data_IF_937758114617
#
_entry.id   IF_937758114617
#
_cell.length_a   1.000
_cell.length_b   1.000
_cell.length_c   1.000
_cell.angle_alpha   90.00
_cell.angle_beta   90.00
_cell.angle_gamma   90.00
#
_symmetry.space_group_name_H-M   'P 1'
#
loop_
_entity.id
_entity.type
_entity.pdbx_description
1 polymer ?
#
# COMPACT_ATOMS: atom_id res chain seq x y z
N UNK A 1 29.92 56.20 -10.86
CA UNK A 1 31.06 56.47 -11.85
C UNK A 1 31.66 54.79 -12.09
N UNK A 2 30.58 54.68 -13.30
CA UNK A 2 30.97 53.43 -14.11
C UNK A 2 30.59 51.71 -13.63
N UNK A 3 29.67 51.18 -14.37
CA UNK A 3 29.32 49.51 -14.39
C UNK A 3 30.43 48.93 -14.90
N UNK A 4 30.28 47.56 -14.43
CA UNK A 4 30.59 46.59 -15.39
C UNK A 4 29.91 45.02 -15.59
N UNK A 5 28.74 44.88 -15.91
CA UNK A 5 28.00 43.64 -16.50
C UNK A 5 29.34 42.99 -16.73
N UNK A 6 28.96 41.12 -16.60
CA UNK A 6 29.64 40.48 -17.06
C UNK A 6 28.62 39.21 -17.02
N UNK A 7 28.69 38.85 -18.56
CA UNK A 7 27.21 37.55 -18.85
C UNK A 7 27.81 35.97 -18.80
N UNK A 8 26.61 35.50 -19.16
CA UNK A 8 26.53 34.16 -18.80
C UNK A 8 27.29 33.25 -19.21
N UNK A 9 27.37 31.89 -18.45
CA UNK A 9 26.84 30.74 -19.45
C UNK A 9 25.91 30.34 -19.03
N UNK A 10 24.98 29.92 -19.33
CA UNK A 10 23.35 29.13 -18.84
C UNK A 10 24.06 27.68 -19.46
N UNK A 11 24.19 26.54 -18.47
CA UNK A 11 24.66 25.47 -18.82
C UNK A 11 23.11 24.68 -19.33
N UNK A 12 22.96 24.24 -19.98
CA UNK A 12 21.98 23.54 -20.75
C UNK A 12 22.37 21.95 -20.35
N UNK A 13 21.42 21.52 -19.53
CA UNK A 13 20.77 20.56 -18.63
C UNK A 13 20.38 19.80 -20.34
N UNK A 14 21.80 18.90 -20.99
CA UNK A 14 21.50 17.99 -21.75
C UNK A 14 20.27 17.00 -21.15
N UNK A 15 18.91 16.67 -21.27
CA UNK A 15 18.65 15.42 -20.59
C UNK A 15 18.90 14.49 -21.46
N UNK A 16 19.85 13.67 -21.19
CA UNK A 16 19.85 12.06 -21.78
C UNK A 16 19.22 11.40 -21.59
N UNK A 17 18.21 11.23 -22.81
CA UNK A 17 16.91 10.70 -22.81
C UNK A 17 17.70 8.97 -23.06
N UNK A 18 17.60 8.43 -21.28
CA UNK A 18 17.80 7.01 -21.27
C UNK A 18 16.64 6.09 -21.57
N UNK A 19 16.20 5.33 -22.91
CA UNK A 19 15.15 4.70 -23.35
C UNK A 19 15.66 3.43 -22.50
N UNK A 20 15.33 3.04 -21.05
CA UNK A 20 14.71 2.18 -20.50
C UNK A 20 14.32 1.59 -21.41
N UNK A 21 13.78 0.60 -22.01
CA UNK A 21 12.74 -0.30 -22.37
C UNK A 21 12.43 -1.38 -21.40
N UNK A 22 11.22 -0.58 -20.59
CA UNK A 22 10.54 -1.74 -19.64
C UNK A 22 9.63 -2.39 -20.84
N UNK A 23 9.83 -3.41 -20.90
CA UNK A 23 8.73 -4.45 -21.65
C UNK A 23 7.45 -3.88 -20.36
N UNK A 24 6.85 -2.98 -20.91
CA UNK A 24 5.61 -2.95 -20.11
C UNK A 24 4.72 -3.51 -21.11
N UNK A 25 3.59 -3.86 -21.26
CA UNK A 25 2.75 -4.43 -22.03
C UNK A 25 2.38 -3.03 -22.72
N UNK A 26 2.15 -3.41 -24.47
CA UNK A 26 2.01 -2.26 -25.26
C UNK A 26 0.56 -1.39 -25.03
N UNK A 27 -0.35 -2.54 -24.38
CA UNK A 27 -1.63 -2.03 -23.80
C UNK A 27 -1.78 -0.91 -22.42
N UNK A 28 -0.64 -0.88 -21.96
CA UNK A 28 -0.34 -0.30 -20.29
C UNK A 28 0.04 1.26 -20.84
N UNK A 29 0.88 1.38 -21.96
CA UNK A 29 1.58 2.40 -22.92
C UNK A 29 0.83 3.58 -23.54
N UNK A 30 -0.39 2.43 -23.84
CA UNK A 30 -1.78 3.13 -24.91
C UNK A 30 -2.60 3.73 -23.20
N UNK A 31 -2.69 3.19 -22.01
CA UNK A 31 -3.63 3.32 -21.24
C UNK A 31 -2.94 4.38 -20.27
N UNK A 32 -2.04 4.46 -19.86
CA UNK A 32 -1.25 6.14 -19.66
C UNK A 32 -0.71 7.33 -20.26
N UNK A 33 -0.83 6.74 -21.51
CA UNK A 33 -0.77 7.77 -22.29
C UNK A 33 -2.43 8.58 -22.83
N UNK A 34 -3.52 8.15 -22.31
CA UNK A 34 -5.01 8.35 -22.40
C UNK A 34 -5.15 8.70 -20.97
N UNK A 35 -4.93 8.41 -20.03
CA UNK A 35 -5.06 8.77 -18.80
C UNK A 35 -4.24 10.44 -18.39
N UNK A 36 -2.45 10.41 -19.21
CA UNK A 36 -2.34 11.48 -18.97
C UNK A 36 -2.86 12.46 -20.00
N UNK A 37 -3.23 12.50 -20.83
CA UNK A 37 -4.19 13.36 -22.03
C UNK A 37 -5.74 14.08 -21.02
N UNK A 38 -5.72 13.51 -20.60
CA UNK A 38 -7.02 13.80 -19.06
C UNK A 38 -6.84 14.54 -17.31
N UNK A 39 -5.69 14.48 -17.50
CA UNK A 39 -5.64 15.03 -16.21
C UNK A 39 -4.97 16.48 -16.37
N UNK A 40 -6.28 17.33 -15.80
CA UNK A 40 -5.85 18.86 -15.65
C UNK A 40 -4.68 18.73 -14.06
N UNK A 41 -4.04 20.12 -14.45
CA UNK A 41 -3.17 20.65 -13.45
C UNK A 41 -3.62 20.74 -11.61
N UNK A 42 -2.86 20.02 -10.64
CA UNK A 42 -2.89 20.27 -9.31
C UNK A 42 -3.57 19.80 -8.65
N UNK A 43 -3.48 18.96 -7.62
CA UNK A 43 -4.53 18.28 -6.67
C UNK A 43 -5.57 19.54 -6.30
N UNK A 44 -6.87 19.48 -6.54
CA UNK A 44 -8.03 19.77 -5.86
C UNK A 44 -8.69 18.98 -4.87
N UNK A 45 -8.83 19.00 -4.10
CA UNK A 45 -10.10 18.24 -3.35
C UNK A 45 -10.73 17.44 -4.04
N UNK A 46 -11.12 16.14 -4.31
CA UNK A 46 -11.94 15.58 -5.26
C UNK A 46 -13.21 15.41 -4.94
N UNK A 47 -13.76 16.78 -5.94
CA UNK A 47 -15.06 16.77 -6.27
C UNK A 47 -15.66 16.27 -6.89
N UNK A 48 -17.28 15.21 -6.37
CA UNK A 48 -17.88 14.45 -7.60
C UNK A 48 -18.36 15.46 -8.79
N UNK A 49 -17.93 15.01 -9.47
CA UNK A 49 -18.09 15.52 -10.88
C UNK A 49 -19.12 15.43 -12.06
N UNK A 50 -19.85 14.11 -11.31
CA UNK A 50 -20.73 13.09 -11.78
C UNK A 50 -21.92 12.56 -11.07
N UNK A 51 -21.67 12.40 -9.60
CA UNK A 51 -21.96 11.75 -8.01
C UNK A 51 -21.26 10.17 -8.64
N UNK A 52 -20.25 9.45 -9.08
CA UNK A 52 -20.13 8.59 -8.78
C UNK A 52 -19.23 8.00 -7.92
N UNK A 53 -18.91 8.94 -7.13
CA UNK A 53 -17.82 8.65 -5.37
C UNK A 53 -19.24 8.39 -4.70
N UNK A 54 -19.48 7.18 -4.39
CA UNK A 54 -20.46 6.52 -3.10
C UNK A 54 -19.23 6.03 -2.38
N UNK A 55 -18.95 6.92 -1.29
CA UNK A 55 -17.66 6.70 -0.09
C UNK A 55 -18.68 6.00 1.18
N UNK A 56 -17.94 4.84 0.92
CA UNK A 56 -18.77 3.82 2.14
C UNK A 56 -17.25 3.29 2.73
N UNK A 57 -18.13 3.79 4.38
CA UNK A 57 -17.36 3.57 5.23
C UNK A 57 -17.24 1.94 5.75
N UNK A 58 -15.83 1.55 5.98
CA UNK A 58 -15.56 0.13 6.15
C UNK A 58 -15.41 -0.40 7.37
N UNK A 59 -16.20 -1.75 7.61
CA UNK A 59 -16.00 -2.47 8.56
C UNK A 59 -16.91 -1.90 9.72
N UNK A 60 -15.70 -1.87 11.13
CA UNK A 60 -15.56 -1.62 12.53
C UNK A 60 -16.01 0.49 12.45
N UNK A 61 -15.15 0.83 11.41
CA UNK A 61 -15.93 2.55 10.88
C UNK A 61 -16.57 2.90 10.49
N UNK A 62 -17.52 1.83 10.02
CA UNK A 62 -18.58 2.10 9.10
C UNK A 62 -19.55 3.68 9.32
N UNK A 63 -19.87 3.92 10.68
CA UNK A 63 -20.56 4.96 11.84
C UNK A 63 -20.28 5.87 11.98
N UNK A 64 -18.34 6.09 11.78
CA UNK A 64 -17.87 7.58 12.26
C UNK A 64 -16.11 7.15 13.34
N UNK A 65 -16.48 5.78 13.26
CA UNK A 65 -15.58 5.20 14.30
C UNK A 65 -15.90 5.86 15.59
N UNK A 66 -15.01 5.44 16.67
CA UNK A 66 -15.19 5.47 18.19
C UNK A 66 -14.13 6.03 19.01
N UNK A 67 -13.34 6.03 17.89
CA UNK A 67 -11.55 6.50 19.10
C UNK A 67 -11.26 7.86 17.90
N UNK A 68 -10.41 8.44 18.30
CA UNK A 68 -9.63 9.80 17.27
C UNK A 68 -8.97 9.06 16.41
N UNK A 69 -8.06 7.79 16.04
CA UNK A 69 -7.76 7.47 15.12
C UNK A 69 -9.13 6.74 14.16
N UNK A 70 -9.80 5.93 14.71
CA UNK A 70 -11.10 5.47 13.99
C UNK A 70 -11.82 6.45 13.10
N UNK A 71 -12.35 7.70 13.86
CA UNK A 71 -12.84 9.01 13.37
C UNK A 71 -11.76 9.32 12.44
N UNK A 72 -10.38 9.54 12.42
CA UNK A 72 -9.66 9.97 11.43
C UNK A 72 -9.74 8.78 10.27
N UNK A 73 -9.52 7.82 10.08
CA UNK A 73 -9.53 6.43 9.03
C UNK A 73 -11.01 6.90 8.61
N UNK A 74 -12.14 6.94 9.36
CA UNK A 74 -13.50 7.00 8.71
C UNK A 74 -13.82 8.70 7.73
N UNK A 75 -13.04 9.84 8.61
CA UNK A 75 -13.00 11.53 7.67
C UNK A 75 -12.38 10.77 6.29
N UNK A 76 -10.94 10.07 6.35
CA UNK A 76 -10.34 9.67 5.15
C UNK A 76 -10.95 8.80 4.24
N UNK A 77 -11.37 7.86 4.54
CA UNK A 77 -12.63 7.02 4.05
C UNK A 77 -13.87 8.12 3.05
N UNK A 78 -14.19 8.74 3.94
CA UNK A 78 -15.53 10.20 3.30
C UNK A 78 -14.64 11.11 2.61
N UNK A 79 -13.23 11.15 2.57
CA UNK A 79 -12.56 11.98 1.76
C UNK A 79 -12.69 13.65 2.29
N UNK A 80 -12.77 13.27 3.76
CA UNK A 80 -12.74 14.97 4.64
C UNK A 80 -11.44 15.15 5.36
N UNK A 81 -10.35 14.43 5.05
CA UNK A 81 -9.61 13.94 6.40
C UNK A 81 -8.60 13.61 4.64
N UNK A 82 -7.35 14.07 4.79
CA UNK A 82 -6.10 13.62 3.93
C UNK A 82 -5.62 12.06 4.22
N UNK A 83 -5.25 11.59 3.27
CA UNK A 83 -5.21 10.21 3.26
C UNK A 83 -2.96 10.09 3.39
N UNK A 84 -2.88 11.21 3.06
CA UNK A 84 -1.64 11.24 2.88
C UNK A 84 -0.27 12.05 3.86
N UNK A 85 0.45 12.17 4.32
CA UNK A 85 1.56 13.22 5.28
C UNK A 85 2.36 13.49 5.29
N UNK A 86 2.87 15.05 4.69
CA UNK A 86 4.63 15.04 4.42
C UNK A 86 4.96 15.42 6.14
N UNK A 87 4.53 15.46 7.47
CA UNK A 87 5.09 15.13 8.53
C UNK A 87 6.47 14.49 8.61
N UNK A 88 7.18 14.74 8.98
CA UNK A 88 8.61 14.07 9.25
C UNK A 88 9.34 14.64 10.57
N UNK A 89 10.23 14.25 11.05
CA UNK A 89 11.23 14.57 11.81
C UNK A 89 11.34 13.93 13.09
N UNK A 90 10.52 12.76 12.92
CA UNK A 90 10.12 12.31 14.12
C UNK A 90 11.78 11.63 15.15
N UNK A 91 12.20 11.58 15.90
CA UNK A 91 13.14 11.02 16.82
C UNK A 91 13.12 10.19 17.51
N UNK A 92 13.20 8.86 17.69
CA UNK A 92 13.00 8.18 18.59
C UNK A 92 13.27 7.89 20.34
N UNK A 93 12.64 8.24 21.22
CA UNK A 93 13.32 8.82 22.90
C UNK A 93 14.21 7.29 23.23
N UNK A 94 14.47 6.44 22.32
CA UNK A 94 15.52 5.25 23.02
C UNK A 94 15.50 4.00 22.00
N UNK A 95 16.15 2.89 22.17
CA UNK A 95 16.44 2.24 21.71
C UNK A 95 15.25 0.92 21.93
N UNK A 96 15.24 0.68 20.69
CA UNK A 96 13.40 -0.83 20.71
C UNK A 96 13.91 -1.56 22.10
N UNK A 97 12.88 -1.74 22.82
CA UNK A 97 12.57 -3.05 23.85
C UNK A 97 12.99 -1.96 25.50
N UNK A 98 13.20 -0.80 25.50
CA UNK A 98 13.72 -0.35 26.23
C UNK A 98 12.73 0.66 27.15
N UNK A 99 12.45 0.58 27.86
CA UNK A 99 11.27 1.51 28.84
C UNK A 99 11.03 2.89 28.46
N UNK A 100 11.94 3.50 27.87
CA UNK A 100 11.76 5.20 27.67
C UNK A 100 10.94 4.43 25.97
N UNK A 101 11.83 3.88 25.08
CA UNK A 101 10.84 3.39 23.95
C UNK A 101 9.22 2.66 24.05
N UNK A 102 9.22 2.02 25.17
CA UNK A 102 7.64 1.44 25.17
C UNK A 102 7.10 2.31 26.04
N UNK A 103 7.51 3.33 26.42
CA UNK A 103 6.55 4.53 26.52
C UNK A 103 5.80 5.47 25.42
N UNK A 104 6.24 5.23 24.33
CA UNK A 104 6.17 5.56 23.42
C UNK A 104 5.83 4.75 22.19
N UNK A 105 4.18 5.14 21.77
CA UNK A 105 4.11 4.02 20.89
C UNK A 105 4.68 4.01 19.74
N UNK A 106 4.73 5.36 18.74
CA UNK A 106 5.69 5.17 18.03
C UNK A 106 6.94 4.89 17.97
N UNK A 107 7.70 4.89 19.32
CA UNK A 107 9.26 4.25 19.26
C UNK A 107 9.39 2.76 17.94
N UNK A 108 8.98 2.17 18.47
CA UNK A 108 8.99 0.69 18.14
C UNK A 108 9.04 0.69 16.42
N UNK A 109 7.94 1.78 15.57
CA UNK A 109 7.68 1.45 14.36
C UNK A 109 8.65 2.26 13.66
N UNK A 110 9.44 3.05 14.22
CA UNK A 110 11.01 3.99 13.62
C UNK A 110 11.97 3.21 13.31
N UNK A 111 12.13 1.81 14.39
CA UNK A 111 13.25 0.81 14.20
C UNK A 111 12.54 -0.24 13.31
N UNK A 112 11.20 -0.12 13.03
CA UNK A 112 10.92 -1.10 12.22
C UNK A 112 11.12 -0.33 10.91
N UNK A 113 11.03 0.72 10.56
CA UNK A 113 11.46 1.61 9.17
C UNK A 113 12.44 1.47 9.13
N UNK A 114 13.60 1.38 9.76
CA UNK A 114 15.12 1.28 9.56
C UNK A 114 15.10 0.00 9.16
N UNK A 115 14.82 -1.09 9.85
CA UNK A 115 14.81 -2.34 9.41
C UNK A 115 14.59 -2.82 7.83
N UNK A 116 13.38 -2.48 7.96
CA UNK A 116 12.53 -2.24 6.28
C UNK A 116 13.71 -1.33 5.02
N UNK A 117 13.72 -0.48 5.16
CA UNK A 117 14.56 0.26 4.64
C UNK A 117 15.88 -0.34 4.00
N UNK A 118 16.65 -1.15 5.06
CA UNK A 118 17.73 -1.91 4.82
C UNK A 118 16.96 -2.63 3.36
N UNK A 119 16.21 -3.47 4.19
CA UNK A 119 15.66 -4.40 3.04
C UNK A 119 15.13 -4.41 1.73
N UNK A 120 14.36 -3.05 1.88
CA UNK A 120 13.32 -2.83 0.56
C UNK A 120 14.19 -1.86 -0.26
N UNK A 121 15.61 -1.38 0.16
CA UNK A 121 16.50 -0.50 -0.74
C UNK A 121 17.40 -1.33 -1.04
N UNK A 122 17.07 -1.31 -2.36
CA UNK A 122 18.37 -2.03 -3.64
C UNK A 122 19.60 -1.13 -3.89
N UNK A 123 20.86 -1.31 -3.96
CA UNK A 123 22.02 -1.02 -4.58
C UNK A 123 22.05 0.80 -5.09
N UNK A 124 21.17 0.72 -6.33
CA UNK A 124 20.59 2.27 -6.92
C UNK A 124 19.78 2.96 -5.99
N UNK A 125 19.39 2.83 -4.51
CA UNK A 125 18.51 3.42 -4.09
C UNK A 125 17.06 2.99 -4.36
N UNK A 126 16.69 2.22 -5.31
CA UNK A 126 15.30 2.13 -6.25
C UNK A 126 14.72 0.73 -5.04
N UNK A 127 13.79 0.53 -5.09
CA UNK A 127 12.61 -0.58 -4.13
C UNK A 127 13.17 -1.87 -5.29
N UNK A 128 13.84 -2.86 -3.95
CA UNK A 128 14.00 -4.43 -4.67
C UNK A 128 12.69 -4.98 -4.97
N UNK A 129 12.76 -6.25 -4.96
CA UNK A 129 11.68 -7.43 -5.08
C UNK A 129 10.82 -7.83 -3.65
N UNK A 130 11.51 -6.97 -2.99
CA UNK A 130 11.11 -7.47 -1.47
C UNK A 130 10.33 -6.91 -0.95
N UNK A 131 10.54 -5.38 -1.60
CA UNK A 131 9.90 -4.16 -1.00
C UNK A 131 8.39 -4.60 -1.89
N UNK A 132 8.38 -4.80 -3.13
CA UNK A 132 7.46 -4.98 -4.17
C UNK A 132 6.66 -6.33 -3.83
N UNK A 133 7.33 -7.39 -2.93
CA UNK A 133 6.70 -8.29 -2.72
C UNK A 133 5.82 -7.94 -1.36
N UNK A 134 6.58 -6.93 -0.42
CA UNK A 134 5.42 -6.80 0.71
C UNK A 134 4.31 -5.97 0.24
N UNK A 135 4.24 -4.77 -0.53
CA UNK A 135 3.34 -4.43 -1.29
C UNK A 135 2.18 -4.67 -1.27
N UNK A 136 2.11 -6.38 -2.45
CA UNK A 136 1.72 -7.32 -2.52
C UNK A 136 1.00 -8.49 -1.16
N UNK A 137 1.71 -8.44 -0.22
CA UNK A 137 1.27 -9.03 0.46
C UNK A 137 0.50 -8.42 1.53
N UNK A 138 0.64 -7.02 1.73
CA UNK A 138 -0.93 -5.96 2.32
C UNK A 138 -2.21 -6.06 1.42
N UNK A 139 -2.13 -6.00 0.69
CA UNK A 139 -2.98 -6.37 -0.47
C UNK A 139 -3.90 -7.74 -0.15
N UNK A 140 -2.70 -9.07 -0.29
CA UNK A 140 -3.51 -10.27 0.04
C UNK A 140 -4.02 -10.43 1.25
N UNK A 141 -3.34 -10.20 2.25
CA UNK A 141 -4.10 -9.96 3.66
C UNK A 141 -5.23 -9.31 3.64
N UNK A 142 -5.39 -7.78 3.75
CA UNK A 142 -6.43 -7.09 3.59
C UNK A 142 -7.90 -7.43 2.63
N UNK A 143 -7.45 -7.80 1.75
CA UNK A 143 -8.33 -8.05 0.55
C UNK A 143 -9.31 -9.01 0.44
N UNK A 144 -8.81 -9.98 1.55
CA UNK A 144 -9.26 -11.41 2.18
C UNK A 144 -10.86 -10.85 2.98
N UNK A 145 -11.30 -9.80 2.70
CA UNK A 145 -12.38 -9.48 3.71
C UNK A 145 -13.56 -9.15 2.82
N UNK A 146 -14.84 -9.36 3.02
CA UNK A 146 -15.82 -9.29 2.18
C UNK A 146 -17.24 -8.80 3.57
N UNK A 147 -17.88 -7.92 3.07
CA UNK A 147 -19.07 -7.07 3.84
C UNK A 147 -20.32 -7.72 3.61
N UNK A 148 -20.62 -8.88 2.57
CA UNK A 148 -22.14 -9.58 2.36
C UNK A 148 -21.51 -10.88 3.67
N UNK A 149 -20.32 -11.51 3.70
CA UNK A 149 -20.14 -12.32 4.36
C UNK A 149 -19.93 -11.98 5.84
N UNK A 150 -19.29 -10.64 6.13
CA UNK A 150 -19.64 -9.95 7.59
C UNK A 150 -20.72 -10.03 7.83
N UNK A 151 -21.81 -9.14 7.15
CA UNK A 151 -23.22 -9.48 7.51
C UNK A 151 -23.70 -10.79 8.05
N UNK A 152 -23.53 -11.66 7.29
CA UNK A 152 -23.81 -12.89 7.85
C UNK A 152 -22.78 -13.56 8.51
N UNK A 153 -22.63 -12.87 9.38
CA UNK A 153 -21.81 -13.35 10.89
C UNK A 153 -20.37 -14.29 10.92
N UNK A 154 -19.91 -14.14 9.32
CA UNK A 154 -18.64 -14.38 8.17
C UNK A 154 -17.47 -13.07 8.86
N UNK A 155 -17.74 -12.20 9.56
CA UNK A 155 -16.33 -11.31 9.97
C UNK A 155 -15.09 -11.15 10.57
N UNK A 156 -13.90 -11.87 9.37
CA UNK A 156 -12.67 -12.29 9.43
C UNK A 156 -11.79 -12.17 8.71
N UNK A 157 -10.72 -12.53 8.35
CA UNK A 157 -10.05 -12.02 7.03
C UNK A 157 -9.83 -10.46 7.57
N UNK A 158 -8.90 -10.12 5.97
CA UNK A 158 -9.02 -8.56 5.99
C UNK A 158 -7.37 -8.07 6.49
N UNK A 159 -7.09 -6.92 6.67
CA UNK A 159 -5.79 -6.70 7.50
C UNK A 159 -5.96 -7.11 9.05
N UNK A 160 -5.39 -8.68 9.09
CA UNK A 160 -5.62 -9.32 10.37
C UNK A 160 -3.84 -10.16 10.76
N UNK A 161 -3.74 -10.07 9.49
CA UNK A 161 -2.36 -10.90 9.28
C UNK A 161 -2.94 -12.72 9.18
N UNK A 162 -3.76 -12.74 9.30
CA UNK A 162 -4.53 -14.56 9.02
C UNK A 162 -3.69 -14.94 8.17
N UNK A 163 -3.52 -14.27 6.76
CA UNK A 163 -2.46 -14.65 5.80
C UNK A 163 -1.56 -15.77 5.92
N UNK A 164 -0.62 -15.25 7.34
CA UNK A 164 0.70 -16.19 8.57
C UNK A 164 0.15 -16.79 9.13
N UNK A 165 -0.87 -15.94 9.64
CA UNK A 165 -1.38 -16.53 11.10
C UNK A 165 -2.20 -17.89 11.49
N UNK A 166 -2.75 -18.27 10.37
CA UNK A 166 -3.71 -19.23 9.99
C UNK A 166 -2.92 -20.43 9.74
N UNK A 167 -1.95 -20.41 9.05
CA UNK A 167 -0.97 -21.80 8.66
C UNK A 167 -1.45 -22.42 7.74
N UNK A 168 -2.79 -21.58 7.33
CA UNK A 168 -3.26 -22.36 5.97
C UNK A 168 -2.99 -21.60 4.62
N UNK A 169 -3.21 -20.09 4.47
CA UNK A 169 -3.61 -18.80 3.79
C UNK A 169 -2.49 -18.75 2.55
N UNK A 170 -1.38 -18.91 3.28
CA UNK A 170 -0.01 -18.55 2.43
C UNK A 170 0.12 -19.67 1.52
N UNK A 171 -0.46 -20.77 1.52
CA UNK A 171 -0.19 -22.03 0.72
C UNK A 171 -1.20 -21.92 -0.12
N UNK A 172 -2.22 -21.32 -0.20
CA UNK A 172 -3.49 -21.03 -1.48
C UNK A 172 -2.66 -20.61 -3.06
N UNK A 173 -3.64 -20.92 -4.10
CA UNK A 173 -2.56 -20.96 -5.38
C UNK A 173 -3.03 -19.25 -5.51
N UNK A 174 -3.47 -17.98 -5.01
CA UNK A 174 -3.88 -16.88 -5.07
C UNK A 174 -2.73 -16.34 -4.71
N UNK A 175 -2.10 -17.01 -3.44
CA UNK A 175 -0.97 -16.60 -2.68
C UNK A 175 0.22 -16.72 -3.18
N UNK A 176 0.33 -17.84 -4.12
CA UNK A 176 1.93 -18.39 -4.63
C UNK A 176 3.06 -17.41 -4.69
N UNK A 177 4.06 -17.53 -4.38
CA UNK A 177 5.01 -16.53 -4.57
C UNK A 177 5.23 -15.39 -3.11
N UNK A 178 4.79 -15.40 -2.23
CA UNK A 178 4.40 -14.53 -1.37
C UNK A 178 4.96 -15.43 0.09
N UNK A 179 5.62 -16.29 0.29
CA UNK A 179 6.14 -17.19 1.47
C UNK A 179 7.19 -16.31 1.67
N UNK A 180 8.39 -15.73 1.01
CA UNK A 180 9.94 -14.95 1.65
C UNK A 180 9.38 -14.08 2.11
N UNK A 181 8.78 -12.79 1.51
CA UNK A 181 8.59 -12.18 2.40
C UNK A 181 7.58 -12.17 3.74
N UNK A 182 6.64 -13.10 3.79
CA UNK A 182 5.69 -13.76 4.45
C UNK A 182 6.70 -14.05 5.59
N UNK A 183 7.30 -15.07 5.41
CA UNK A 183 8.53 -15.69 6.65
C UNK A 183 8.95 -14.22 7.03
N UNK A 184 9.54 -13.24 6.47
CA UNK A 184 10.29 -12.02 7.05
C UNK A 184 9.35 -11.22 7.70
N UNK A 185 8.26 -10.77 7.36
CA UNK A 185 6.89 -10.77 8.28
C UNK A 185 6.74 -10.75 9.71
N UNK A 186 7.24 -12.11 9.38
CA UNK A 186 6.79 -13.08 11.52
C UNK A 186 8.47 -12.81 11.65
N UNK A 187 9.25 -12.94 10.91
CA UNK A 187 10.52 -12.33 11.78
C UNK A 187 10.70 -11.17 12.30
N UNK A 188 10.08 -9.94 11.94
CA UNK A 188 10.52 -9.12 12.26
C UNK A 188 9.16 -8.42 13.05
N UNK A 189 8.45 -9.13 13.05
CA UNK A 189 6.96 -9.16 14.17
C UNK A 189 7.43 -9.75 15.49
N UNK A 190 8.07 -11.05 15.60
CA UNK A 190 9.38 -11.64 17.00
C UNK A 190 10.31 -10.93 17.07
N UNK A 191 11.05 -10.22 16.18
CA UNK A 191 12.23 -9.45 16.49
C UNK A 191 12.21 -8.13 17.28
N UNK A 192 10.78 -7.37 16.94
CA UNK A 192 10.28 -6.53 17.51
C UNK A 192 9.32 -6.58 18.60
N UNK A 193 8.43 -7.39 18.64
CA UNK A 193 7.41 -8.01 19.77
C UNK A 193 6.00 -7.33 19.48
N UNK A 194 5.51 -7.11 18.13
CA UNK A 194 4.69 -6.24 17.45
C UNK A 194 3.34 -7.39 16.86
N UNK A 195 2.63 -7.45 16.74
CA UNK A 195 1.41 -7.96 16.08
C UNK A 195 2.00 -7.97 13.94
N UNK A 196 1.35 -8.96 13.66
CA UNK A 196 2.05 -9.73 12.34
C UNK A 196 1.27 -8.68 11.67
N UNK A 197 -0.81 -8.48 11.81
CA UNK A 197 -1.00 -7.95 10.97
C UNK A 197 -0.77 -6.14 10.82
N UNK A 198 0.07 -5.39 11.82
CA UNK A 198 0.63 -4.32 11.54
C UNK A 198 1.81 -4.25 10.85
N UNK A 199 2.81 -5.38 11.40
CA UNK A 199 3.94 -5.55 10.51
C UNK A 199 3.75 -5.57 9.05
N UNK A 200 2.61 -6.46 8.48
CA UNK A 200 2.74 -6.52 7.22
C UNK A 200 2.09 -5.04 6.32
N UNK A 201 0.90 -4.28 7.13
CA UNK A 201 0.55 -3.37 6.84
C UNK A 201 1.10 -2.10 6.28
N UNK A 202 1.87 -2.01 7.99
CA UNK A 202 3.19 -0.68 7.97
C UNK A 202 4.59 -1.58 6.95
N UNK A 203 4.88 -2.56 6.89
CA UNK A 203 5.49 -3.22 5.48
C UNK A 203 5.24 -2.68 4.04
N UNK A 204 3.87 -2.85 3.68
CA UNK A 204 3.11 -2.60 2.44
C UNK A 204 3.37 -0.79 2.43
N UNK A 205 3.15 -0.08 3.32
CA UNK A 205 3.10 1.65 2.95
C UNK A 205 4.84 1.86 3.64
N UNK A 206 5.54 1.15 4.06
CA UNK A 206 6.70 1.57 4.03
C UNK A 206 7.56 1.55 2.74
N UNK A 207 7.03 -0.12 1.87
CA UNK A 207 7.22 -0.47 0.40
C UNK A 207 7.11 0.29 -0.58
N UNK A 208 5.93 1.14 -0.39
CA UNK A 208 5.43 1.86 -1.92
C UNK A 208 6.37 3.33 -0.89
N UNK A 209 6.69 3.71 0.01
CA UNK A 209 7.44 4.90 0.62
C UNK A 209 9.16 4.99 -0.61
N UNK A 210 9.71 3.19 -0.35
CA UNK A 210 10.70 2.92 -0.81
C UNK A 210 10.67 2.53 -2.55
N UNK A 211 9.87 2.90 -2.86
CA UNK A 211 9.49 2.63 -4.28
C UNK A 211 9.64 4.19 -5.18
N UNK A 212 10.20 4.49 -5.77
CA UNK A 212 10.59 6.03 -6.08
C UNK A 212 9.11 6.89 -7.00
N UNK A 213 8.49 8.04 -6.11
CA UNK A 213 7.48 8.18 -6.28
C UNK A 213 6.14 7.90 -5.46
N UNK A 214 6.23 6.95 -4.82
CA UNK A 214 5.18 6.65 -4.15
C UNK A 214 4.95 7.52 -3.02
N UNK A 215 3.30 7.40 -3.28
CA UNK A 215 2.93 8.01 -2.18
C UNK A 215 3.41 7.56 -0.54
N UNK A 216 3.11 9.08 0.24
CA UNK A 216 3.37 8.76 1.70
C UNK A 216 2.04 8.98 2.74
N UNK A 217 1.85 7.27 2.06
CA UNK A 217 0.39 7.36 2.44
C UNK A 217 0.33 6.81 4.67
N UNK A 218 -0.88 7.91 5.42
CA UNK A 218 -1.00 7.56 6.62
C UNK A 218 -1.03 6.57 7.21
N UNK A 219 -0.58 5.68 7.91
CA UNK A 219 0.35 4.24 8.10
C UNK A 219 -0.86 4.00 9.69
N UNK A 220 -1.97 3.87 10.28
CA UNK A 220 -2.33 3.43 11.28
C UNK A 220 -1.62 2.06 11.84
N UNK A 221 -1.84 1.68 13.11
CA UNK A 221 -1.18 0.65 13.69
C UNK A 221 -2.09 0.32 14.73
N UNK A 222 -1.84 -0.49 15.51
CA UNK A 222 -3.12 -1.66 16.71
C UNK A 222 -4.16 -2.67 16.13
N UNK A 223 -3.79 -2.99 15.27
CA UNK A 223 -4.50 -4.24 14.33
C UNK A 223 -4.97 -5.69 15.08
N UNK A 224 -5.43 -5.95 15.55
CA UNK A 224 -5.59 -7.72 15.86
C UNK A 224 -4.81 -8.43 15.34
N UNK A 225 -4.01 -9.34 15.62
CA UNK A 225 -3.99 -10.63 14.95
C UNK A 225 -5.11 -11.30 14.69
N UNK A 226 -5.18 -12.48 13.63
CA UNK A 226 -6.25 -13.27 13.91
C UNK A 226 -5.53 -14.17 13.27
N UNK A 227 -5.79 -15.67 14.16
CA UNK A 227 -5.51 -17.41 13.70
C UNK A 227 -6.38 -17.88 12.75
N UNK A 228 -7.41 -17.26 12.25
CA UNK A 228 -9.09 -17.60 11.68
C UNK A 228 -8.63 -17.81 10.46
N UNK A 229 -9.01 -18.23 9.28
CA UNK A 229 -8.08 -18.26 8.13
C UNK A 229 -9.32 -17.54 7.26
N UNK A 230 -9.22 -16.34 6.47
CA UNK A 230 -9.94 -15.93 5.99
C UNK A 230 -10.57 -17.22 4.01
N UNK A 231 -12.14 -16.09 4.06
CA UNK A 231 -12.66 -17.22 3.32
C UNK A 231 -12.24 -17.39 2.35
N UNK A 232 -12.20 -18.09 1.29
CA UNK A 232 -11.99 -18.68 -0.15
C UNK A 232 -12.42 -17.82 -1.16
N UNK A 233 -12.04 -17.75 -2.35
CA UNK A 233 -12.75 -17.14 -3.36
C UNK A 233 -13.17 -15.46 -3.49
N UNK A 234 -12.24 -15.26 -2.55
CA UNK A 234 -12.43 -13.61 -2.48
C UNK A 234 -10.96 -12.75 -3.23
N UNK A 235 -10.01 -13.34 -3.31
CA UNK A 235 -9.25 -12.94 -3.73
C UNK A 235 -9.31 -12.44 -5.75
N UNK A 236 -9.18 -11.62 -6.51
CA UNK A 236 -9.32 -11.70 -8.06
C UNK A 236 -8.50 -12.72 -8.81
N UNK A 237 -8.84 -13.48 -9.60
CA UNK A 237 -8.15 -13.83 -10.49
C UNK A 237 -7.95 -12.80 -11.83
N UNK A 238 -6.92 -13.47 -12.40
CA UNK A 238 -6.26 -12.65 -13.82
C UNK A 238 -7.28 -12.96 -15.17
N UNK A 239 -7.96 -14.34 -14.99
CA UNK A 239 -8.85 -14.14 -16.14
C UNK A 239 -10.24 -13.77 -15.54
N UNK A 240 -10.65 -12.95 -14.47
CA UNK A 240 -12.02 -12.56 -14.07
C UNK A 240 -12.04 -11.25 -15.59
N UNK A 241 -13.89 -11.05 -15.70
CA UNK A 241 -14.04 -10.06 -16.16
C UNK A 241 -13.99 -8.59 -15.26
N UNK A 242 -14.35 -7.57 -16.26
CA UNK A 242 -13.50 -6.42 -15.49
C UNK A 242 -15.12 -5.85 -14.55
N UNK A 243 -16.68 -6.29 -14.88
CA UNK A 243 -17.38 -6.44 -13.85
C UNK A 243 -17.60 -7.65 -13.11
N UNK A 244 -16.90 -8.81 -12.85
CA UNK A 244 -16.72 -9.54 -11.39
C UNK A 244 -15.32 -9.14 -10.70
N UNK A 245 -14.33 -8.36 -11.14
CA UNK A 245 -13.72 -8.06 -10.24
C UNK A 245 -13.92 -6.73 -9.82
N UNK A 246 -14.96 -5.65 -10.42
CA UNK A 246 -15.92 -4.72 -9.87
C UNK A 246 -16.74 -4.71 -8.60
N UNK A 247 -17.64 -5.80 -9.01
CA UNK A 247 -19.01 -6.42 -7.86
C UNK A 247 -17.42 -7.10 -6.79
N UNK A 248 -16.74 -7.77 -6.91
CA UNK A 248 -15.42 -8.40 -5.87
C UNK A 248 -15.18 -6.87 -5.11
N UNK A 249 -14.96 -6.00 -5.70
CA UNK A 249 -14.10 -5.09 -4.95
C UNK A 249 -15.50 -3.66 -4.20
N UNK A 250 -16.48 -4.00 -4.64
CA UNK A 250 -17.45 -3.26 -4.21
C UNK A 250 -18.07 -4.16 -2.96
N UNK A 251 -17.58 -4.93 -2.88
CA UNK A 251 -18.03 -6.16 -1.80
C UNK A 251 -17.02 -5.97 -0.79
N UNK A 252 -15.95 -5.31 -1.06
CA UNK A 252 -14.98 -4.89 0.02
C UNK A 252 -15.40 -3.62 0.64
N UNK A 253 -16.80 -2.66 -0.01
CA UNK A 253 -16.76 -1.42 0.11
C UNK A 253 -15.73 -0.24 -1.01
N UNK A 254 -15.15 -1.05 -2.03
CA UNK A 254 -13.75 -0.20 -2.34
C UNK A 254 -14.81 0.12 -4.07
N UNK A 255 -15.15 1.37 -4.76
CA UNK A 255 -15.50 1.40 -5.82
C UNK A 255 -14.59 1.46 -6.92
N UNK A 256 -15.46 1.23 -8.61
CA UNK A 256 -14.68 1.36 -9.28
C UNK A 256 -13.49 2.87 -10.04
N UNK A 257 -13.41 3.84 -9.14
CA UNK A 257 -12.25 4.67 -9.04
C UNK A 257 -11.23 3.79 -8.14
N UNK A 258 -11.30 3.69 -6.86
CA UNK A 258 -11.09 3.61 -5.67
C UNK A 258 -9.78 2.10 -6.29
N UNK A 259 -10.44 1.37 -6.92
CA UNK A 259 -10.06 -0.03 -7.43
C UNK A 259 -9.24 0.31 -8.84
N UNK A 260 -9.06 1.37 -9.53
CA UNK A 260 -8.58 1.78 -10.79
C UNK A 260 -7.47 2.63 -10.28
N UNK A 261 -7.65 3.43 -9.31
CA UNK A 261 -6.22 4.21 -8.11
C UNK A 261 -5.62 3.08 -7.30
N UNK A 262 -6.14 1.34 -6.93
CA UNK A 262 -5.26 0.94 -6.48
C UNK A 262 -4.43 -0.19 -7.53
N UNK A 263 -4.87 -0.27 -8.38
CA UNK A 263 -4.13 -0.94 -9.71
C UNK A 263 -2.83 -0.30 -9.83
N UNK A 264 -2.83 1.26 -9.17
CA UNK A 264 -1.55 1.89 -9.46
C UNK A 264 -0.26 0.59 -8.67
N UNK A 265 -0.77 -0.10 -7.96
CA UNK A 265 0.11 -1.13 -7.25
C UNK A 265 1.21 -1.56 -8.30
N UNK A 266 0.54 -2.07 -9.54
CA UNK A 266 1.10 -3.08 -10.55
C UNK A 266 2.23 -2.05 -11.38
N UNK A 267 2.11 -0.95 -11.39
CA UNK A 267 3.40 0.03 -11.77
C UNK A 267 4.73 -0.43 -11.02
N UNK A 268 5.04 -1.08 -10.07
CA UNK A 268 6.09 -1.53 -9.54
C UNK A 268 5.95 -3.04 -8.93
N UNK A 269 5.24 -3.72 -10.16
CA UNK A 269 4.70 -5.24 -9.57
C UNK A 269 5.66 -6.51 -10.68
N UNK A 270 5.86 -7.12 -10.90
CA UNK A 270 6.35 -8.63 -11.21
C UNK A 270 5.65 -10.08 -11.07
N UNK A 271 5.56 -10.07 -12.33
CA UNK A 271 5.20 -11.61 -12.24
C UNK A 271 5.79 -12.93 -12.66
N UNK A 272 5.76 -13.99 -11.43
CA UNK A 272 6.47 -15.15 -11.94
C UNK A 272 5.60 -16.56 -11.89
N UNK A 273 4.53 -16.98 -12.08
CA UNK A 273 3.89 -17.42 -12.13
C UNK A 273 2.38 -17.94 -13.20
N UNK A 274 2.41 -16.52 -13.97
CA UNK A 274 1.18 -16.87 -15.60
C UNK A 274 2.21 -17.17 -16.37
N UNK A 275 3.13 -16.11 -17.21
CA UNK A 275 3.94 -16.50 -18.24
C UNK A 275 5.31 -17.36 -16.96
N UNK A 276 5.78 -18.16 -17.12
CA UNK A 276 7.00 -18.73 -16.56
C UNK A 276 8.34 -18.82 -17.43
N UNK A 277 7.78 -18.04 -18.54
CA UNK A 277 9.00 -18.02 -18.97
C UNK A 277 9.49 -16.39 -19.39
N UNK A 278 8.87 -15.41 -17.86
CA UNK A 278 9.30 -13.99 -18.14
C UNK A 278 9.30 -13.95 -16.76
#
# INVERSE_FOLDING_TARGET
MRLSLSTMPLLAFLALNLNLHAKAWPAMAQQLAEISRRSPQAVAADVPVDGDLQRVGLGDVKNGGTTPVGTSVYNILMGTEAGDSAVAGYTPPGIAGTKVCKADACCVWWWIAQAMTVAFTGPTGRCNSFARAAIRLGFHDAGSWSSSLAAAGQDFGGADGSIILSGTEINRADNNGLADIANQALLWSKLFNVGVADIIQFGAAHAVVTCPLGPRIRTFVGRKDSTQAAPQGLMPSVTMSADQIISLFEDKTIQPHELAALLGAHSTSQQFNVDKTK
#
